data_IF_132552331849
#
_entry.id   IF_132552331849
#
_cell.length_a   1.000
_cell.length_b   1.000
_cell.length_c   1.000
_cell.angle_alpha   90.00
_cell.angle_beta   90.00
_cell.angle_gamma   90.00
#
_symmetry.space_group_name_H-M   'P 1'
#
loop_
_entity.id
_entity.type
_entity.pdbx_description
1 polymer ?
#
# COMPACT_ATOMS: atom_id res chain seq x y z
N UNK A 1 -21.13 -2.34 12.78
CA UNK A 1 -22.50 -1.10 12.39
C UNK A 1 -21.34 0.13 11.27
N UNK A 2 -22.75 0.12 10.66
CA UNK A 2 -22.29 1.25 9.20
C UNK A 2 -22.03 2.48 10.27
N UNK A 3 -20.82 3.56 9.93
CA UNK A 3 -19.98 4.82 10.50
C UNK A 3 -19.59 4.32 11.32
N UNK A 4 -19.27 3.51 12.20
CA UNK A 4 -17.54 2.76 13.11
C UNK A 4 -16.92 3.08 12.59
N UNK A 5 -15.72 3.95 12.91
CA UNK A 5 -14.45 3.76 12.33
C UNK A 5 -13.86 3.41 13.13
N UNK A 6 -12.50 2.54 12.73
CA UNK A 6 -11.61 1.95 13.54
C UNK A 6 -10.38 2.64 13.17
N UNK A 7 -9.10 2.25 13.28
CA UNK A 7 -7.65 2.88 13.02
C UNK A 7 -7.80 2.94 11.61
N UNK A 8 -7.29 3.71 11.14
CA UNK A 8 -6.94 3.85 9.34
C UNK A 8 -5.99 4.79 8.95
N UNK A 9 -5.77 4.91 7.51
CA UNK A 9 -4.52 5.63 7.17
C UNK A 9 -5.59 6.00 5.92
N UNK A 10 -5.08 7.34 5.17
CA UNK A 10 -5.49 7.96 3.85
C UNK A 10 -3.93 8.22 3.44
N UNK A 11 -4.10 7.91 2.05
CA UNK A 11 -3.44 7.94 0.90
C UNK A 11 -3.82 8.90 -0.43
N UNK A 12 -3.11 9.84 -0.81
CA UNK A 12 -3.28 10.26 -1.68
C UNK A 12 -2.69 10.23 -2.94
N UNK A 13 -3.33 9.62 -4.04
CA UNK A 13 -2.78 9.00 -5.25
C UNK A 13 -2.92 9.94 -6.51
N UNK A 14 -2.67 9.92 -7.28
CA UNK A 14 -2.62 10.51 -8.68
C UNK A 14 -3.71 9.28 -9.84
N UNK A 15 -3.55 8.14 -9.50
CA UNK A 15 -4.14 7.00 -10.23
C UNK A 15 -4.62 6.07 -8.87
N UNK A 16 -5.98 6.49 -8.32
CA UNK A 16 -6.47 5.60 -7.09
C UNK A 16 -6.58 4.39 -7.48
N UNK A 17 -7.44 4.11 -8.63
CA UNK A 17 -7.54 2.83 -9.24
C UNK A 17 -6.49 1.32 -9.47
N UNK A 18 -5.38 2.37 -9.56
CA UNK A 18 -4.21 1.62 -9.44
C UNK A 18 -3.11 1.50 -8.42
N UNK A 19 -3.62 2.18 -6.98
CA UNK A 19 -3.15 2.35 -5.73
C UNK A 19 -4.36 1.64 -5.32
N UNK A 20 -5.28 1.57 -4.88
CA UNK A 20 -6.28 0.91 -4.11
C UNK A 20 -6.12 -1.10 -4.94
N UNK A 21 -5.43 -1.03 -6.19
CA UNK A 21 -6.20 -2.63 -6.37
C UNK A 21 -4.82 -3.24 -5.92
N UNK A 22 -3.65 -2.07 -6.06
CA UNK A 22 -2.00 -2.98 -5.37
C UNK A 22 -2.63 -3.01 -4.05
N UNK A 23 -2.57 -2.38 -3.09
CA UNK A 23 -3.28 -2.61 -1.50
C UNK A 23 -4.07 -3.96 -1.41
N UNK A 24 -5.17 -3.44 -2.18
CA UNK A 24 -6.11 -4.67 -1.90
C UNK A 24 -5.81 -5.65 -2.53
N UNK A 25 -4.87 -6.07 -3.05
CA UNK A 25 -4.38 -7.87 -3.79
C UNK A 25 -3.45 -8.12 -2.94
N UNK A 26 -2.24 -6.93 -2.83
CA UNK A 26 -0.99 -7.11 -1.82
C UNK A 26 -1.61 -7.29 -0.66
N UNK A 27 -2.45 -6.32 0.42
CA UNK A 27 -2.61 -6.52 2.08
C UNK A 27 -3.82 -7.66 1.83
N UNK A 28 -4.53 -8.01 1.13
CA UNK A 28 -6.01 -8.88 1.23
C UNK A 28 -6.92 -8.34 1.69
N UNK A 29 -7.01 -6.75 1.40
CA UNK A 29 -8.27 -5.64 1.83
C UNK A 29 -8.86 -5.51 1.09
N UNK A 30 -10.38 -5.88 1.49
CA UNK A 30 -11.32 -5.53 0.69
C UNK A 30 -11.61 -4.42 0.43
N UNK A 31 -11.68 -4.37 -0.60
CA UNK A 31 -12.60 -2.83 -1.61
C UNK A 31 -14.09 -2.61 -1.28
N UNK A 32 -14.59 -2.13 -0.46
CA UNK A 32 -15.96 -2.21 0.33
C UNK A 32 -16.69 -0.42 -0.37
N UNK A 33 -15.87 0.21 -0.65
CA UNK A 33 -16.69 1.21 -1.77
C UNK A 33 -15.88 2.48 -2.47
N UNK A 34 -16.51 2.50 -3.68
CA UNK A 34 -16.02 3.03 -4.57
C UNK A 34 -16.67 4.65 -5.36
N UNK A 35 -15.90 5.70 -4.88
CA UNK A 35 -16.19 6.75 -5.53
C UNK A 35 -15.75 6.93 -7.01
N UNK A 36 -15.96 8.26 -7.42
CA UNK A 36 -15.02 8.90 -8.25
C UNK A 36 -13.67 9.29 -7.79
N UNK A 37 -13.94 9.71 -6.63
CA UNK A 37 -12.56 10.55 -6.68
C UNK A 37 -12.07 9.56 -5.09
N UNK A 38 -12.48 8.37 -4.62
CA UNK A 38 -11.92 7.72 -3.78
C UNK A 38 -12.18 6.02 -3.70
N UNK A 39 -11.43 5.65 -2.80
CA UNK A 39 -11.96 4.30 -2.89
C UNK A 39 -11.19 3.63 -1.08
N UNK A 40 -12.35 3.08 -0.50
CA UNK A 40 -12.04 2.67 0.64
C UNK A 40 -11.69 1.02 0.54
N UNK A 41 -10.88 0.78 1.27
CA UNK A 41 -9.98 -1.00 1.49
C UNK A 41 -10.54 -1.27 3.04
N UNK A 42 -11.27 -1.87 3.66
CA UNK A 42 -10.68 -2.12 5.13
C UNK A 42 -11.34 -3.73 5.42
N UNK A 43 -10.51 -3.80 6.36
CA UNK A 43 -10.92 -5.14 7.27
C UNK A 43 -11.25 -4.57 8.52
N UNK A 44 -11.85 -5.74 9.54
CA UNK A 44 -12.13 -5.92 10.37
C UNK A 44 -11.36 -4.48 11.79
N UNK A 45 -10.18 -4.34 11.64
CA UNK A 45 -9.54 -3.54 12.46
C UNK A 45 -8.56 -2.22 11.74
N UNK A 46 -8.97 -1.91 10.08
CA UNK A 46 -8.22 -1.11 10.01
C UNK A 46 -8.98 -0.60 8.43
N UNK A 47 -8.74 0.62 7.98
CA UNK A 47 -9.36 1.35 7.00
C UNK A 47 -8.09 2.21 6.36
N UNK A 48 -8.24 1.21 5.21
CA UNK A 48 -7.15 2.39 4.14
C UNK A 48 -8.15 3.29 2.86
N UNK A 49 -8.14 4.44 3.15
CA UNK A 49 -8.77 5.25 2.02
C UNK A 49 -7.65 5.79 1.12
N UNK A 50 -8.17 5.63 -0.09
CA UNK A 50 -7.28 5.75 -1.56
C UNK A 50 -8.03 7.21 -1.66
N UNK A 51 -7.75 8.17 -1.76
CA UNK A 51 -8.08 9.81 -2.47
C UNK A 51 -7.63 10.12 -3.51
N UNK A 52 -8.38 10.58 -4.51
CA UNK A 52 -7.48 11.50 -5.61
C UNK A 52 -7.11 12.51 -5.32
N UNK A 53 -5.64 12.84 -5.96
CA UNK A 53 -5.12 13.98 -5.76
C UNK A 53 -5.92 15.44 -6.22
N UNK A 54 -6.37 16.25 -5.86
CA UNK A 54 -7.09 17.39 -6.73
C UNK A 54 -6.06 17.62 -8.08
N UNK A 55 -7.38 17.75 -9.05
CA UNK A 55 -6.80 17.81 -10.23
C UNK A 55 -5.77 18.77 -11.06
N UNK A 56 -5.72 20.24 -10.12
CA UNK A 56 -4.32 20.94 -10.31
C UNK A 56 -2.98 20.46 -9.57
N UNK A 57 -3.20 19.87 -8.63
CA UNK A 57 -2.28 19.28 -8.08
C UNK A 57 -1.67 17.96 -8.63
N UNK A 58 -2.70 16.77 -9.42
CA UNK A 58 -2.26 15.99 -9.85
C UNK A 58 -1.30 16.07 -10.94
N UNK A 59 -1.85 17.19 -12.39
CA UNK A 59 -1.27 18.10 -13.52
C UNK A 59 0.16 18.10 -12.96
N UNK A 60 0.90 18.35 -11.76
CA UNK A 60 2.05 18.89 -11.45
C UNK A 60 2.64 17.83 -10.97
N UNK A 61 2.38 16.56 -10.68
CA UNK A 61 3.03 15.13 -10.72
C UNK A 61 3.07 14.27 -11.81
N UNK A 62 4.07 13.77 -11.79
CA UNK A 62 4.62 13.08 -12.71
C UNK A 62 4.94 11.27 -12.52
N UNK A 63 4.62 10.24 -12.68
CA UNK A 63 4.78 9.36 -12.03
C UNK A 63 5.54 8.46 -12.90
N UNK A 64 6.71 8.04 -12.80
CA UNK A 64 7.79 7.59 -13.96
C UNK A 64 7.46 5.71 -13.49
N UNK A 65 8.08 5.15 -14.62
CA UNK A 65 7.59 3.26 -14.43
C UNK A 65 9.33 2.96 -14.63
N UNK A 66 10.08 2.71 -13.56
CA UNK A 66 9.13 2.42 -12.38
C UNK A 66 9.45 3.56 -11.50
N UNK A 67 8.67 3.82 -10.49
CA UNK A 67 8.32 4.79 -9.80
C UNK A 67 9.29 5.53 -8.99
N UNK A 68 9.66 7.03 -9.15
CA UNK A 68 10.44 7.29 -7.96
C UNK A 68 10.40 6.79 -6.33
N UNK A 69 11.09 6.61 -5.45
CA UNK A 69 10.76 6.01 -4.14
C UNK A 69 10.68 6.65 -3.64
N UNK A 70 9.65 7.77 -2.90
CA UNK A 70 9.79 8.30 -1.82
C UNK A 70 10.32 7.93 -0.62
N UNK A 71 11.75 7.89 -0.50
CA UNK A 71 12.79 7.76 0.56
C UNK A 71 12.56 8.08 1.86
N UNK A 72 12.28 9.48 1.86
CA UNK A 72 12.23 10.27 3.37
C UNK A 72 10.50 10.89 3.47
N UNK A 73 10.82 9.20 4.12
CA UNK A 73 9.18 9.54 4.42
C UNK A 73 8.97 9.66 6.04
N UNK A 74 7.94 10.21 6.79
CA UNK A 74 8.21 10.18 8.29
C UNK A 74 7.12 8.95 8.83
N UNK A 75 6.41 8.79 7.92
CA UNK A 75 5.55 7.37 8.28
C UNK A 75 5.01 6.07 7.41
N UNK A 76 5.13 4.73 8.00
CA UNK A 76 4.98 4.05 6.92
C UNK A 76 3.56 3.01 7.51
N UNK A 77 2.50 2.64 6.30
CA UNK A 77 1.84 1.65 6.97
C UNK A 77 2.68 0.55 6.50
N UNK A 78 1.91 -0.27 8.45
CA UNK A 78 2.11 -1.85 8.05
C UNK A 78 1.06 -2.74 7.74
N UNK A 79 1.29 -3.64 6.94
CA UNK A 79 0.16 -4.54 6.54
C UNK A 79 0.84 -6.20 6.74
N UNK A 80 0.07 -6.73 7.76
CA UNK A 80 0.15 -8.29 7.47
C UNK A 80 -0.07 -8.65 6.78
N UNK A 81 1.09 -9.90 6.41
CA UNK A 81 0.86 -10.49 4.80
C UNK A 81 1.05 -12.78 5.53
N UNK A 82 1.22 -12.89 4.72
CA UNK A 82 1.22 -14.67 5.00
C UNK A 82 2.66 -14.85 4.54
N UNK A 83 3.45 -14.51 3.63
CA UNK A 83 4.86 -14.80 3.75
C UNK A 83 5.32 -14.08 2.27
N UNK A 84 6.40 -13.57 2.27
CA UNK A 84 7.17 -12.64 1.65
C UNK A 84 7.60 -13.14 0.22
N UNK A 85 7.05 -14.54 0.03
CA UNK A 85 7.85 -15.00 -1.38
C UNK A 85 6.70 -14.35 -2.26
N UNK A 86 5.30 -14.59 -1.93
CA UNK A 86 4.29 -14.44 -2.55
C UNK A 86 3.99 -12.87 -2.80
N UNK A 87 4.05 -12.68 -1.92
CA UNK A 87 3.75 -11.23 -1.74
C UNK A 87 4.63 -9.93 -2.99
N UNK A 88 5.68 -10.66 -2.53
CA UNK A 88 6.83 -10.27 -3.71
C UNK A 88 6.09 -10.29 -4.91
N UNK A 89 5.72 -11.28 -5.63
CA UNK A 89 5.08 -11.69 -6.82
C UNK A 89 4.10 -10.63 -7.05
N UNK A 90 3.36 -11.04 -6.45
CA UNK A 90 2.12 -9.65 -6.02
C UNK A 90 2.71 -8.29 -6.78
N UNK A 91 3.91 -7.96 -5.62
CA UNK A 91 3.96 -6.06 -6.08
C UNK A 91 4.48 -5.93 -7.46
N UNK A 92 5.11 -6.74 -8.04
CA UNK A 92 5.72 -7.02 -9.13
C UNK A 92 4.75 -6.80 -10.06
N UNK A 93 3.79 -7.74 -10.15
CA UNK A 93 2.45 -7.70 -11.17
C UNK A 93 1.77 -6.55 -11.26
N UNK A 94 1.85 -5.51 -10.27
CA UNK A 94 0.63 -4.53 -10.54
C UNK A 94 1.93 -2.98 -9.42
N UNK A 95 3.12 -3.11 -10.46
CA UNK A 95 3.63 -1.95 -10.37
C UNK A 95 4.42 -1.60 -9.15
N UNK A 96 4.29 -2.43 -8.06
CA UNK A 96 5.34 -2.07 -6.90
C UNK A 96 6.19 -2.83 -6.98
N UNK A 97 7.25 -2.97 -5.55
CA UNK A 97 8.39 -3.59 -5.24
C UNK A 97 8.76 -4.14 -4.01
N UNK A 98 8.74 -4.80 -3.66
CA UNK A 98 9.78 -5.00 -2.39
C UNK A 98 11.13 -4.98 -2.49
N UNK A 99 12.00 -4.60 -1.12
CA UNK A 99 12.95 -4.43 -0.96
C UNK A 99 13.48 -6.03 -1.65
N UNK A 100 14.57 -5.59 -1.74
CA UNK A 100 15.28 -7.35 -1.99
C UNK A 100 15.87 -8.37 -1.01
N UNK A 101 14.98 -9.35 -0.75
CA UNK A 101 15.59 -10.61 0.17
C UNK A 101 16.43 -10.32 1.11
N UNK A 102 17.77 -9.66 0.88
CA UNK A 102 18.72 -9.79 1.69
C UNK A 102 18.88 -8.26 2.96
N UNK A 103 17.66 -7.48 2.36
CA UNK A 103 17.59 -6.00 3.34
C UNK A 103 16.29 -6.46 4.24
N UNK A 104 15.83 -8.04 3.91
CA UNK A 104 14.56 -8.44 5.00
C UNK A 104 15.26 -8.51 6.68
N UNK A 105 14.68 -8.02 7.55
CA UNK A 105 14.71 -8.25 8.80
C UNK A 105 13.96 -8.98 10.03
N UNK A 106 14.40 -9.43 10.91
CA UNK A 106 13.04 -10.07 12.01
C UNK A 106 12.78 -8.88 12.99
N UNK A 107 11.52 -9.23 13.68
CA UNK A 107 10.89 -8.05 14.43
C UNK A 107 10.21 -8.68 14.94
N UNK A 108 9.99 -8.88 16.10
CA UNK A 108 8.93 -9.51 16.92
C UNK A 108 8.00 -10.62 16.35
N UNK A 109 9.54 -12.02 15.90
CA UNK A 109 9.24 -13.01 15.21
C UNK A 109 8.58 -13.45 14.32
N UNK A 110 8.51 -11.71 13.30
CA UNK A 110 7.59 -11.61 12.00
C UNK A 110 9.61 -11.11 10.88
N UNK A 111 8.94 -11.57 10.08
CA UNK A 111 9.91 -10.95 9.07
C UNK A 111 9.73 -9.81 8.40
N UNK A 112 10.02 -8.94 8.39
CA UNK A 112 10.11 -7.53 8.02
C UNK A 112 10.54 -7.50 6.80
N UNK A 113 9.40 -6.41 5.81
CA UNK A 113 10.34 -5.89 4.17
C UNK A 113 9.28 -4.61 4.24
N UNK A 114 10.62 -3.29 3.58
CA UNK A 114 10.31 -2.51 3.56
C UNK A 114 9.45 -2.45 1.61
N UNK A 115 9.03 -1.67 1.08
CA UNK A 115 8.24 -2.08 -0.49
C UNK A 115 8.06 -0.84 -0.48
N UNK A 116 7.73 -0.27 -2.27
CA UNK A 116 6.76 1.04 -1.89
C UNK A 116 5.38 0.17 -3.57
N UNK A 117 4.75 1.11 -3.56
CA UNK A 117 3.73 1.17 -4.38
C UNK A 117 4.14 1.92 -5.49
N UNK A 118 2.58 1.90 -6.76
CA UNK A 118 2.85 1.88 -8.16
C UNK A 118 3.62 3.45 -8.20
N UNK A 119 3.16 4.18 -6.91
CA UNK A 119 3.22 5.86 -6.97
C UNK A 119 4.75 6.09 -6.24
N UNK A 120 5.15 4.91 -5.99
CA UNK A 120 6.43 5.40 -4.85
C UNK A 120 6.52 5.35 -3.21
N UNK A 121 5.23 5.10 -2.94
CA UNK A 121 4.98 5.71 -1.57
C UNK A 121 5.95 4.76 -0.64
N UNK A 122 6.47 4.42 0.35
CA UNK A 122 7.41 3.50 1.07
C UNK A 122 6.16 2.89 2.08
N UNK A 123 5.98 1.90 2.06
CA UNK A 123 5.13 1.04 3.19
C UNK A 123 6.02 -0.26 3.84
N UNK A 124 5.50 -0.69 4.58
CA UNK A 124 5.89 -2.24 5.29
C UNK A 124 5.30 -3.14 5.32
N UNK A 125 5.81 -4.84 5.24
CA UNK A 125 4.92 -5.75 5.38
C UNK A 125 5.38 -6.49 6.54
N UNK A 126 4.86 -7.46 6.84
CA UNK A 126 5.36 -8.12 8.03
C UNK A 126 4.67 -9.55 7.73
N UNK A 127 5.25 -10.57 8.08
CA UNK A 127 5.01 -11.94 7.44
C UNK A 127 5.01 -13.01 8.64
N UNK A 128 4.03 -13.80 8.83
CA UNK A 128 4.27 -14.59 9.58
C UNK A 128 4.66 -16.03 9.85
N UNK A 129 5.00 -16.33 8.29
CA UNK A 129 5.93 -17.53 7.26
C UNK A 129 7.12 -17.25 7.02
N UNK A 130 7.88 -17.97 7.13
CA UNK A 130 9.23 -17.67 6.60
C UNK A 130 9.45 -18.20 5.57
#
# INVERSE_FOLDING_TARGET
>A
MKGQFVAGAVIYAKDIQRVSQFYSELAGLPVTHKETDYVLLESPSFQLTVVALAPAIAAKIAISSPPERRESTAIKICFPVKNLVTTRKIAEQLGGKLNEPEREWLFQGNRVCDAHDPEGNIFQIRASEF
#
